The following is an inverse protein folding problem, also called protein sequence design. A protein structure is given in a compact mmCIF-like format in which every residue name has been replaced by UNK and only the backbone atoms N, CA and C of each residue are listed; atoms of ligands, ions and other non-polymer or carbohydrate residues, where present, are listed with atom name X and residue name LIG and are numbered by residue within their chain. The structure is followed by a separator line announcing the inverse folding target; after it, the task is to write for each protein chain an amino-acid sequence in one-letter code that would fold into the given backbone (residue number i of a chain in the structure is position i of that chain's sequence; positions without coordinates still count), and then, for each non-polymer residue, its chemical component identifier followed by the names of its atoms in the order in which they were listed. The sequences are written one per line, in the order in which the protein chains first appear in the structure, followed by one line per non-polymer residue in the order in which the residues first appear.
data_IF_131873564701
#
_entry.id   IF_131873564701
#
_cell.length_a   1.000
_cell.length_b   1.000
_cell.length_c   1.000
_cell.angle_alpha   90.00
_cell.angle_beta   90.00
_cell.angle_gamma   90.00
#
_symmetry.space_group_name_H-M   'P 1'
#
loop_
_entity.id
_entity.type
_entity.pdbx_description
1 polymer ?
#
# COMPACT_ATOMS: atom_id res chain seq x y z
N UNK A 1 9.42 -15.70 -4.06
CA UNK A 1 9.18 -14.70 -2.99
C UNK A 1 9.41 -15.18 -2.06
N UNK A 2 10.94 -14.98 -1.11
CA UNK A 2 11.42 -15.23 -0.11
C UNK A 2 10.67 -15.15 1.30
N UNK A 3 10.11 -16.58 1.67
CA UNK A 3 8.79 -16.61 2.56
C UNK A 3 9.32 -16.44 4.17
N UNK A 4 10.51 -15.87 4.02
CA UNK A 4 11.51 -15.47 5.17
C UNK A 4 10.43 -14.14 6.08
N UNK A 5 9.89 -13.51 6.32
CA UNK A 5 9.20 -12.32 5.95
C UNK A 5 7.89 -12.52 6.61
N UNK A 6 7.23 -13.67 6.05
CA UNK A 6 5.64 -13.77 5.89
C UNK A 6 5.69 -14.20 7.69
N UNK A 7 4.57 -13.54 8.38
CA UNK A 7 3.80 -13.86 9.70
C UNK A 7 3.90 -15.09 9.38
N UNK A 8 3.07 -16.34 8.48
CA UNK A 8 3.11 -17.21 8.37
C UNK A 8 3.53 -18.05 7.35
N UNK A 9 4.24 -18.90 6.81
CA UNK A 9 4.15 -19.74 5.97
C UNK A 9 3.37 -20.67 5.55
N UNK A 10 2.56 -20.08 5.30
CA UNK A 10 1.49 -20.99 4.39
C UNK A 10 1.62 -20.91 3.04
N UNK A 11 1.00 -22.01 2.07
CA UNK A 11 1.06 -22.10 0.54
C UNK A 11 -0.24 -21.37 0.40
N UNK A 12 0.16 -20.44 -0.29
CA UNK A 12 -0.82 -20.13 -0.89
C UNK A 12 -1.96 -20.50 -1.68
N UNK A 13 -3.13 -20.66 -1.40
CA UNK A 13 -4.03 -21.14 -1.50
C UNK A 13 -4.19 -20.66 -3.07
N UNK A 14 -4.35 -21.04 -4.22
CA UNK A 14 -4.48 -21.08 -5.23
C UNK A 14 -5.47 -21.50 -5.68
N UNK A 15 -6.78 -21.15 -6.51
CA UNK A 15 -7.93 -21.25 -7.08
C UNK A 15 -7.72 -22.06 -7.85
N UNK A 16 -8.56 -23.31 -8.46
CA UNK A 16 -8.45 -24.06 -9.46
C UNK A 16 -8.07 -23.83 -11.03
N UNK A 17 -8.86 -22.25 -11.41
CA UNK A 17 -8.37 -21.99 -12.44
C UNK A 17 -7.47 -21.11 -12.61
N UNK A 18 -6.81 -20.64 -11.55
CA UNK A 18 -5.47 -20.06 -11.73
C UNK A 18 -4.08 -20.12 -11.99
N UNK A 19 -4.37 -19.17 -13.32
CA UNK A 19 -3.59 -19.10 -14.17
C UNK A 19 -2.38 -18.34 -14.29
N UNK A 20 -0.98 -18.47 -14.03
CA UNK A 20 -0.03 -17.65 -13.99
C UNK A 20 0.63 -16.93 -15.76
N UNK A 21 -0.37 -17.22 -16.53
CA UNK A 21 -0.52 -16.47 -17.19
C UNK A 21 -0.50 -15.27 -17.33
N UNK A 22 0.07 -14.25 -17.28
CA UNK A 22 0.12 -12.94 -17.68
C UNK A 22 0.98 -12.52 -16.20
N UNK A 23 1.75 -13.45 -15.27
CA UNK A 23 2.62 -13.26 -14.67
C UNK A 23 3.08 -11.66 -14.70
N UNK A 24 2.86 -10.62 -14.64
CA UNK A 24 3.32 -9.23 -14.40
C UNK A 24 4.70 -9.23 -14.58
N UNK A 25 5.99 -9.56 -15.28
CA UNK A 25 7.41 -9.47 -15.66
C UNK A 25 7.73 -8.08 -14.49
N UNK A 26 8.20 -8.19 -13.22
CA UNK A 26 8.96 -7.37 -12.83
C UNK A 26 7.89 -6.02 -12.71
N UNK A 27 7.18 -5.55 -12.16
CA UNK A 27 6.70 -4.11 -12.29
C UNK A 27 7.52 -3.26 -11.60
N UNK A 28 8.42 -2.82 -12.13
CA UNK A 28 9.49 -1.36 -11.42
C UNK A 28 8.54 -0.31 -11.17
N UNK A 29 8.70 -0.14 -10.29
CA UNK A 29 7.72 1.26 -9.87
C UNK A 29 9.16 2.19 -9.81
N UNK A 30 9.14 2.99 -11.07
CA UNK A 30 10.03 4.36 -10.88
C UNK A 30 10.39 4.51 -9.43
N UNK A 31 11.39 4.97 -8.88
CA UNK A 31 11.72 5.34 -7.41
C UNK A 31 10.53 5.04 -6.16
N UNK A 32 10.11 3.39 -6.67
CA UNK A 32 9.40 2.96 -5.53
C UNK A 32 10.49 2.55 -4.50
N UNK A 33 10.45 2.13 -2.99
CA UNK A 33 11.96 1.79 -2.71
C UNK A 33 11.46 0.19 -1.92
N UNK A 34 12.24 -1.14 -2.59
CA UNK A 34 11.38 -2.03 -2.29
C UNK A 34 11.46 -2.65 -0.74
N UNK A 35 10.78 -3.52 -0.46
CA UNK A 35 10.88 -4.37 1.14
C UNK A 35 12.16 -4.30 1.68
N UNK A 36 12.87 -4.57 0.63
CA UNK A 36 14.27 -5.12 1.67
C UNK A 36 15.12 -3.79 2.07
N UNK A 37 14.80 -2.39 1.46
CA UNK A 37 14.83 -1.21 1.84
C UNK A 37 14.57 -0.21 2.80
N UNK A 38 13.55 -0.58 3.42
CA UNK A 38 12.48 -0.16 4.54
C UNK A 38 13.24 -0.22 5.50
N UNK A 39 13.53 1.01 6.08
CA UNK A 39 14.20 1.17 7.77
C UNK A 39 13.82 0.28 8.66
N UNK A 40 14.53 -0.19 9.64
CA UNK A 40 13.78 -1.53 10.20
C UNK A 40 13.21 -0.99 11.50
N UNK A 41 13.38 0.55 11.68
CA UNK A 41 12.26 1.20 12.76
C UNK A 41 10.93 0.74 12.45
N UNK A 42 10.40 1.31 10.90
CA UNK A 42 9.34 0.72 10.18
C UNK A 42 8.59 -0.69 10.92
N UNK A 43 9.47 -1.60 10.82
CA UNK A 43 9.32 -2.89 11.33
C UNK A 43 9.13 -3.56 12.57
N UNK A 44 10.06 -2.92 13.52
CA UNK A 44 9.42 -2.90 14.72
C UNK A 44 8.12 -2.77 15.13
N UNK A 45 6.99 -2.10 14.29
CA UNK A 45 6.09 -1.50 14.56
C UNK A 45 6.24 -0.72 16.20
N UNK A 46 6.93 0.20 16.72
CA UNK A 46 7.15 0.71 17.78
C UNK A 46 6.53 2.24 18.18
N UNK A 47 5.98 2.70 16.93
CA UNK A 47 5.20 4.07 17.03
C UNK A 47 3.94 4.18 16.02
N UNK A 48 2.78 4.56 16.29
CA UNK A 48 1.78 5.12 15.53
C UNK A 48 2.41 6.57 14.50
N UNK A 49 1.66 6.08 13.14
CA UNK A 49 1.92 6.94 11.95
C UNK A 49 2.44 6.16 10.87
N UNK A 50 2.30 4.74 11.31
CA UNK A 50 3.07 4.06 9.89
C UNK A 50 2.01 3.21 9.26
N UNK A 51 1.48 3.63 8.31
CA UNK A 51 0.74 3.12 7.67
C UNK A 51 1.01 2.00 6.79
N UNK A 52 0.39 0.86 6.72
CA UNK A 52 0.29 -0.05 4.98
C UNK A 52 -1.09 0.00 4.77
N UNK A 53 -0.67 0.19 3.38
CA UNK A 53 -1.79 0.12 2.16
C UNK A 53 -2.07 -1.06 1.49
N UNK A 54 -3.17 -1.38 1.18
CA UNK A 54 -3.32 -2.46 -0.21
C UNK A 54 -4.33 -1.55 -0.80
N UNK A 55 -4.61 -2.06 -2.04
CA UNK A 55 -5.57 -2.10 -3.36
C UNK A 55 -7.00 -3.11 -3.45
N UNK A 56 -8.03 -3.37 -2.67
CA UNK A 56 -8.76 -4.29 -3.02
C UNK A 56 -9.92 -3.72 -3.89
N UNK A 57 -9.60 -4.61 -5.42
CA UNK A 57 -10.52 -4.38 -5.86
C UNK A 57 -11.86 -5.47 -5.96
N UNK A 58 -13.52 -5.25 -5.94
CA UNK A 58 -14.43 -5.95 -6.07
C UNK A 58 -14.70 -5.91 -7.52
N UNK A 59 -16.40 -6.66 -7.28
CA UNK A 59 -17.16 -6.51 -8.87
C UNK A 59 -17.29 -5.30 -8.97
N UNK A 60 -18.05 -5.41 -9.88
CA UNK A 60 -18.96 -3.71 -11.00
C UNK A 60 -17.56 -2.93 -10.64
N UNK A 61 -16.46 -3.27 -11.11
CA UNK A 61 -15.83 -1.75 -10.80
C UNK A 61 -15.67 -1.38 -9.65
N UNK A 62 -15.79 -1.85 -8.16
CA UNK A 62 -15.84 -1.60 -7.20
C UNK A 62 -14.20 -1.25 -6.59
N UNK A 63 -13.70 -0.05 -5.83
CA UNK A 63 -12.57 -0.32 -5.49
C UNK A 63 -12.67 0.39 -3.70
N UNK A 64 -11.38 -0.07 -3.27
CA UNK A 64 -11.53 0.35 -1.94
C UNK A 64 -9.98 0.68 -1.60
N UNK A 65 -9.29 1.56 -1.05
CA UNK A 65 -8.03 1.68 -0.52
C UNK A 65 -7.92 1.34 1.11
N UNK A 66 -7.04 0.57 1.98
CA UNK A 66 -7.00 0.07 3.27
C UNK A 66 -5.81 0.73 3.41
N UNK A 67 -6.09 1.52 4.44
CA UNK A 67 -4.95 1.73 5.48
C UNK A 67 -4.86 1.50 6.88
N UNK A 68 -3.90 0.95 7.06
CA UNK A 68 -3.81 -0.11 8.02
C UNK A 68 -2.57 0.41 8.92
N UNK A 69 -2.55 1.27 10.43
CA UNK A 69 -1.70 1.64 11.46
C UNK A 69 -0.90 0.31 11.72
N UNK A 70 0.64 0.15 11.77
CA UNK A 70 1.07 -1.02 11.82
C UNK A 70 1.27 -1.20 13.16
N UNK A 71 1.10 -0.28 14.20
CA UNK A 71 1.45 -0.69 15.62
C UNK A 71 -0.25 -0.94 16.17
N UNK A 72 -1.45 0.30 16.08
CA UNK A 72 -2.49 0.14 17.01
C UNK A 72 -3.65 -0.68 16.00
N UNK A 73 -2.98 -1.35 14.72
CA UNK A 73 -3.87 -2.02 13.90
C UNK A 73 -5.56 -1.26 13.16
N UNK A 74 -5.29 0.54 13.69
CA UNK A 74 -6.12 1.48 13.58
C UNK A 74 -6.58 1.24 11.66
N UNK A 75 -7.54 0.72 11.19
CA UNK A 75 -8.05 0.86 9.98
C UNK A 75 -8.94 1.84 9.20
N UNK A 76 -8.00 2.90 8.49
CA UNK A 76 -9.20 3.66 7.73
C UNK A 76 -9.42 2.97 5.89
N UNK A 77 -10.50 2.27 5.89
CA UNK A 77 -10.89 2.34 4.37
C UNK A 77 -11.72 3.51 3.47
N UNK A 78 -10.95 3.43 2.58
CA UNK A 78 -11.41 4.47 1.61
C UNK A 78 -11.85 4.23 0.36
N UNK A 79 -13.48 4.35 -0.47
CA UNK A 79 -13.83 4.30 -1.22
C UNK A 79 -13.16 5.23 -2.47
N UNK A 80 -12.90 4.16 -3.31
CA UNK A 80 -12.22 5.15 -4.52
C UNK A 80 -13.31 5.12 -5.81
N UNK A 81 -13.00 6.16 -6.46
CA UNK A 81 -13.81 6.46 -7.80
C UNK A 81 -13.05 5.33 -9.03
N UNK A 82 -11.92 5.23 -9.07
CA UNK A 82 -11.15 4.39 -9.58
C UNK A 82 -9.86 3.36 -9.29
N UNK A 83 -9.67 2.55 -9.76
CA UNK A 83 -8.11 2.37 -9.47
C UNK A 83 -6.87 2.82 -10.28
N UNK A 84 -6.97 3.63 -11.31
CA UNK A 84 -6.06 4.23 -11.88
C UNK A 84 -5.09 5.31 -10.68
N UNK A 85 -4.16 5.38 -11.01
CA UNK A 85 -3.16 6.03 -10.29
C UNK A 85 -3.76 7.63 -9.90
N UNK A 86 -4.63 8.25 -10.55
CA UNK A 86 -5.01 10.02 -10.01
C UNK A 86 -6.07 9.72 -9.13
N UNK A 87 -6.73 8.52 -9.39
CA UNK A 87 -8.22 8.62 -8.44
C UNK A 87 -7.84 7.81 -6.59
N UNK A 88 -6.52 7.14 -7.26
CA UNK A 88 -5.85 6.19 -5.56
C UNK A 88 -5.18 7.62 -5.30
N UNK A 89 -4.20 8.35 -6.08
CA UNK A 89 -3.70 9.35 -5.12
C UNK A 89 -4.24 10.34 -4.63
N UNK A 90 -5.23 10.97 -5.24
CA UNK A 90 -6.06 11.84 -4.54
C UNK A 90 -7.03 11.80 -3.34
N UNK A 91 -7.13 10.24 -3.27
CA UNK A 91 -7.74 9.99 -2.20
C UNK A 91 -7.02 9.56 -0.76
N UNK A 92 -5.78 9.16 -1.21
CA UNK A 92 -4.80 8.98 -0.37
C UNK A 92 -4.75 10.42 0.29
N UNK A 93 -4.08 11.44 -0.72
CA UNK A 93 -3.61 12.23 -0.59
C UNK A 93 -4.66 13.01 0.50
N UNK A 94 -5.81 13.49 0.28
CA UNK A 94 -6.80 13.83 0.57
C UNK A 94 -7.28 13.67 2.74
N UNK A 95 -6.79 12.17 2.34
CA UNK A 95 -6.98 11.67 3.33
C UNK A 95 -5.90 11.45 4.75
N UNK A 96 -5.22 11.91 4.31
CA UNK A 96 -3.83 11.93 4.76
C UNK A 96 -3.35 13.47 5.57
N UNK A 97 -4.15 14.25 4.79
CA UNK A 97 -4.27 15.89 4.70
C UNK A 97 -5.41 15.95 6.12
N UNK A 98 -6.00 15.13 5.95
CA UNK A 98 -7.06 15.64 7.18
C UNK A 98 -6.31 14.37 8.29
N UNK A 99 -5.71 13.93 8.65
CA UNK A 99 -4.62 13.34 9.64
C UNK A 99 -4.01 14.18 10.53
N UNK A 100 -3.76 14.07 11.79
CA UNK A 100 -2.95 15.02 12.88
C UNK A 100 -1.21 14.43 12.23
N UNK A 101 -0.92 15.56 12.44
CA UNK A 101 0.29 15.36 11.54
C UNK A 101 1.43 14.07 12.26
N UNK A 102 0.89 14.03 13.39
CA UNK A 102 1.36 12.79 14.28
C UNK A 102 1.30 11.31 13.63
N UNK A 103 0.29 11.38 13.28
CA UNK A 103 0.01 10.32 12.40
C UNK A 103 0.11 9.66 10.83
N UNK A 104 1.25 11.21 10.29
CA UNK A 104 1.49 11.11 9.07
C UNK A 104 2.96 10.84 8.86
N UNK A 105 3.57 9.77 9.20
CA UNK A 105 4.85 9.13 9.27
C UNK A 105 5.40 8.84 8.19
N UNK A 106 4.58 7.64 7.53
CA UNK A 106 4.97 6.85 6.12
C UNK A 106 4.00 5.87 6.21
N UNK A 107 3.73 5.55 4.78
CA UNK A 107 2.79 5.21 4.03
C UNK A 107 3.87 3.68 3.12
N UNK A 108 3.31 2.60 3.47
CA UNK A 108 3.56 1.47 2.69
C UNK A 108 2.74 1.21 1.78
N UNK A 109 3.24 0.97 0.55
CA UNK A 109 2.03 0.25 -0.24
C UNK A 109 2.69 -0.82 -0.99
N UNK A 110 2.00 -2.33 -1.50
CA UNK A 110 2.37 -3.44 -1.39
C UNK A 110 2.29 -3.51 -3.49
N UNK A 111 1.45 -2.47 -4.18
CA UNK A 111 1.03 -3.02 -5.23
C UNK A 111 1.22 -1.65 -6.73
N UNK A 112 1.94 -2.38 -7.61
CA UNK A 112 1.18 -1.69 -8.92
C UNK A 112 1.77 -0.43 -9.34
N UNK A 113 1.35 -0.14 -10.71
CA UNK A 113 1.75 0.94 -11.18
C UNK A 113 0.75 2.18 -10.85
N UNK A 114 -0.81 1.48 -9.87
CA UNK A 114 -1.09 2.13 -9.38
C UNK A 114 -0.99 3.16 -8.19
N UNK A 115 0.08 3.57 -7.39
CA UNK A 115 0.88 3.81 -7.01
C UNK A 115 2.11 4.59 -7.98
N UNK A 116 1.99 4.55 -9.01
CA UNK A 116 2.93 5.86 -9.77
C UNK A 116 3.46 6.84 -9.67
N UNK A 117 2.35 7.59 -8.91
CA UNK A 117 2.66 8.77 -8.66
C UNK A 117 2.77 9.53 -7.49
N UNK A 118 3.51 8.13 -6.45
CA UNK A 118 3.48 8.21 -4.94
C UNK A 118 4.87 9.45 -4.76
N UNK A 119 5.54 9.94 -5.76
CA UNK A 119 6.48 11.01 -5.43
C UNK A 119 5.67 12.27 -5.25
N UNK A 120 4.47 12.34 -6.01
CA UNK A 120 3.34 13.40 -5.58
C UNK A 120 2.51 13.17 -4.61
N UNK A 121 2.05 12.42 -4.36
CA UNK A 121 1.90 12.38 -2.70
C UNK A 121 2.74 12.65 -1.68
N UNK A 122 3.86 12.42 -2.01
CA UNK A 122 5.00 12.60 -0.72
C UNK A 122 5.16 14.14 -0.69
N UNK A 123 5.35 14.70 -2.08
CA UNK A 123 5.34 16.48 -1.82
C UNK A 123 4.27 16.98 -1.23
N UNK A 124 3.14 16.85 -1.57
CA UNK A 124 1.94 16.60 -1.44
C UNK A 124 1.67 16.90 0.03
N UNK A 125 2.06 15.72 1.07
CA UNK A 125 1.45 15.07 2.17
C UNK A 125 3.00 15.37 3.43
N UNK A 126 3.80 15.77 2.79
CA UNK A 126 5.46 15.47 3.49
C UNK A 126 5.41 13.80 3.67
N UNK A 127 4.63 12.18 3.29
CA UNK A 127 4.65 11.75 4.00
C UNK A 127 5.64 10.44 3.22
N UNK A 128 6.66 9.91 3.50
CA UNK A 128 7.45 9.16 2.79
C UNK A 128 7.05 7.61 2.10
N UNK A 129 6.90 7.18 1.15
CA UNK A 129 6.09 6.08 0.70
C UNK A 129 7.31 5.00 0.50
#
# INVERSE_FOLDING_TARGET
LNIQHLRRSHSLRHGRRHTRKGERGTINIVNGTPIHERSRNIDNRRSLGHWEGDLVSGTKNSHIATLVDRKSRYTIILRLRGKDSVSVNQALTDKFLSLPSELRKSLTWDRGMELARHLEFTVSTGVKV
#
